data_IF_337532110098
#
_entry.id   IF_337532110098
#
_cell.length_a   1.000
_cell.length_b   1.000
_cell.length_c   1.000
_cell.angle_alpha   90.00
_cell.angle_beta   90.00
_cell.angle_gamma   90.00
#
_symmetry.space_group_name_H-M   'P 1'
#
loop_
_entity.id
_entity.type
_entity.pdbx_description
1 polymer ?
#
# COMPACT_ATOMS: atom_id res chain seq x y z
N UNK A 1 33.25 -56.39 5.81
CA UNK A 1 32.90 -55.21 4.74
C UNK A 1 31.46 -55.10 4.41
N UNK A 2 30.78 -54.36 5.29
CA UNK A 2 29.10 -54.75 4.73
C UNK A 2 28.63 -53.22 4.46
N UNK A 3 28.49 -53.17 3.10
CA UNK A 3 27.72 -52.38 2.23
C UNK A 3 26.24 -52.58 2.50
N UNK A 4 24.97 -51.78 3.10
CA UNK A 4 23.79 -51.87 3.51
C UNK A 4 23.37 -51.96 2.23
N UNK A 5 22.19 -52.74 2.12
CA UNK A 5 20.86 -52.43 1.25
C UNK A 5 20.75 -51.38 0.76
N UNK A 6 20.84 -51.52 -0.50
CA UNK A 6 20.64 -50.06 -1.96
C UNK A 6 19.38 -49.01 -1.36
N UNK A 7 20.40 -47.83 -1.27
CA UNK A 7 19.26 -46.94 -0.83
C UNK A 7 18.62 -46.26 -1.96
N UNK A 8 17.31 -47.05 -2.00
CA UNK A 8 16.43 -45.91 -3.36
C UNK A 8 16.30 -44.85 -2.83
N UNK A 9 17.07 -43.52 -3.26
CA UNK A 9 16.84 -42.31 -3.05
C UNK A 9 15.68 -41.45 -3.36
N UNK A 10 14.85 -42.08 -4.08
CA UNK A 10 13.69 -41.20 -4.30
C UNK A 10 12.60 -42.46 -4.58
N UNK A 11 12.53 -43.68 -3.99
CA UNK A 11 11.11 -44.40 -4.38
C UNK A 11 10.39 -44.53 -6.14
N UNK A 12 9.45 -45.11 -6.11
CA UNK A 12 8.97 -45.04 -7.38
C UNK A 12 7.95 -43.94 -7.71
N UNK A 13 9.29 -42.99 -8.51
CA UNK A 13 8.59 -41.54 -8.91
C UNK A 13 7.49 -41.75 -9.85
N UNK A 14 6.19 -41.67 -9.31
CA UNK A 14 4.65 -41.86 -9.94
C UNK A 14 4.67 -40.79 -11.19
N UNK A 15 4.61 -40.96 -12.46
CA UNK A 15 3.92 -39.76 -12.96
C UNK A 15 2.90 -38.73 -12.64
N UNK A 16 2.01 -39.41 -11.95
CA UNK A 16 1.27 -38.38 -10.80
C UNK A 16 2.09 -37.20 -10.05
N UNK A 17 3.19 -37.70 -9.17
CA UNK A 17 4.02 -37.02 -8.68
C UNK A 17 4.41 -35.89 -9.30
N UNK A 18 5.01 -36.14 -10.59
CA UNK A 18 5.75 -35.68 -11.20
C UNK A 18 4.60 -34.34 -11.82
N UNK A 19 3.65 -34.80 -12.33
CA UNK A 19 2.36 -33.83 -12.61
C UNK A 19 2.25 -32.81 -11.87
N UNK A 20 1.82 -33.38 -10.08
CA UNK A 20 1.40 -32.86 -9.22
C UNK A 20 2.17 -31.93 -9.03
N UNK A 21 3.97 -31.98 -8.74
CA UNK A 21 5.20 -31.08 -8.99
C UNK A 21 4.70 -29.83 -10.04
N UNK A 22 4.83 -29.93 -10.78
CA UNK A 22 4.53 -29.47 -12.08
C UNK A 22 3.88 -28.37 -11.84
N UNK A 23 2.57 -28.74 -11.70
CA UNK A 23 1.28 -27.83 -11.33
C UNK A 23 1.49 -27.05 -10.50
N UNK A 24 1.95 -27.46 -8.90
CA UNK A 24 2.49 -26.68 -8.33
C UNK A 24 3.27 -25.82 -8.30
N UNK A 25 4.66 -26.01 -8.70
CA UNK A 25 5.46 -25.63 -9.55
C UNK A 25 5.19 -23.95 -10.50
N UNK A 26 3.94 -24.36 -11.54
CA UNK A 26 3.58 -23.46 -12.29
C UNK A 26 2.50 -22.38 -11.72
N UNK A 27 1.79 -23.50 -10.28
CA UNK A 27 1.03 -21.88 -9.64
C UNK A 27 1.73 -20.98 -8.75
N UNK A 28 3.23 -21.40 -8.39
CA UNK A 28 4.19 -20.45 -7.50
C UNK A 28 4.65 -19.63 -8.54
N UNK A 29 4.98 -20.37 -10.28
CA UNK A 29 5.84 -19.31 -10.74
C UNK A 29 5.09 -18.36 -11.27
N UNK A 30 3.03 -18.34 -11.68
CA UNK A 30 2.40 -17.68 -12.02
C UNK A 30 2.11 -16.60 -10.34
N UNK A 31 2.10 -17.24 -8.93
CA UNK A 31 2.06 -16.19 -8.28
C UNK A 31 3.05 -15.07 -8.18
N UNK A 32 4.83 -15.50 -8.45
CA UNK A 32 5.55 -14.54 -8.32
C UNK A 32 5.71 -13.97 -9.44
N UNK A 33 5.15 -14.67 -10.81
CA UNK A 33 5.20 -13.18 -12.00
C UNK A 33 4.27 -12.33 -11.85
N UNK A 34 2.90 -12.76 -11.35
CA UNK A 34 2.22 -11.72 -10.75
C UNK A 34 2.17 -10.49 -10.04
N UNK A 35 3.12 -10.78 -8.89
CA UNK A 35 3.85 -10.04 -8.05
C UNK A 35 4.38 -9.19 -8.34
N UNK A 36 5.60 -9.64 -9.28
CA UNK A 36 7.16 -9.09 -9.57
C UNK A 36 6.05 -7.87 -10.63
N UNK A 37 5.50 -8.16 -11.76
CA UNK A 37 4.59 -7.23 -12.86
C UNK A 37 4.00 -6.67 -12.01
N UNK A 38 3.22 -6.79 -11.35
CA UNK A 38 2.65 -5.67 -10.62
C UNK A 38 3.64 -4.25 -9.49
N UNK A 39 4.50 -5.27 -9.32
CA UNK A 39 5.32 -3.90 -8.55
C UNK A 39 6.49 -3.38 -9.27
N UNK A 40 6.54 -3.84 -10.47
CA UNK A 40 7.66 -3.53 -11.80
C UNK A 40 6.75 -1.97 -12.24
N UNK A 41 5.39 -2.54 -12.59
CA UNK A 41 4.69 -1.69 -13.43
C UNK A 41 4.14 -0.25 -12.64
N UNK A 42 3.94 -0.94 -11.15
CA UNK A 42 3.49 0.20 -10.30
C UNK A 42 4.49 1.52 -9.66
N UNK A 43 3.71 2.67 -10.43
CA UNK A 43 4.66 3.62 -9.95
C UNK A 43 4.15 4.48 -8.41
N UNK A 44 5.21 4.43 -7.82
CA UNK A 44 4.34 4.68 -6.12
C UNK A 44 3.87 5.84 -6.09
N UNK A 45 4.48 6.97 -7.14
CA UNK A 45 4.11 9.11 -6.99
C UNK A 45 2.56 8.42 -8.28
N UNK A 46 1.87 7.75 -8.39
CA UNK A 46 0.95 7.52 -9.27
C UNK A 46 -0.01 7.13 -8.71
N UNK A 47 0.40 6.03 -7.69
CA UNK A 47 -0.85 5.33 -6.61
C UNK A 47 -1.28 6.80 -5.50
N UNK A 48 -0.05 7.47 -5.21
CA UNK A 48 -0.05 8.55 -4.42
C UNK A 48 -1.12 9.27 -4.68
N UNK A 49 -1.09 9.93 -6.15
CA UNK A 49 -1.73 10.87 -7.40
C UNK A 49 -3.46 10.45 -7.54
N UNK A 50 -3.44 9.09 -7.79
CA UNK A 50 -5.05 8.38 -7.23
C UNK A 50 -5.49 8.54 -6.14
N UNK A 51 -4.83 9.01 -4.58
CA UNK A 51 -5.15 8.65 -3.41
C UNK A 51 -6.63 9.68 -3.36
N UNK A 52 -7.81 9.27 -2.78
CA UNK A 52 -9.12 10.08 -2.61
C UNK A 52 -8.68 11.39 -1.72
N UNK A 53 -9.10 12.70 -1.67
CA UNK A 53 -8.88 13.70 -0.95
C UNK A 53 -8.93 13.78 0.57
N UNK A 54 -9.38 12.58 1.28
CA UNK A 54 -9.55 12.83 2.14
C UNK A 54 -8.57 12.49 2.70
N UNK A 55 -7.27 11.57 2.06
CA UNK A 55 -6.05 11.25 2.48
C UNK A 55 -5.18 12.46 1.93
N UNK A 56 -5.01 13.30 1.84
CA UNK A 56 -4.47 14.31 0.97
C UNK A 56 -3.11 14.97 1.98
N UNK A 57 -3.56 14.82 2.94
CA UNK A 57 -2.34 15.59 4.09
C UNK A 57 -1.21 13.91 4.82
N UNK A 58 -1.94 13.05 4.29
CA UNK A 58 -1.10 11.64 4.16
C UNK A 58 -0.64 11.82 2.82
N UNK A 59 -1.08 11.55 1.82
CA UNK A 59 -0.70 11.26 0.29
C UNK A 59 0.38 12.89 0.00
N UNK A 60 0.32 13.77 0.78
CA UNK A 60 1.61 15.29 0.70
C UNK A 60 3.06 14.66 1.78
N UNK A 61 2.64 13.75 2.78
CA UNK A 61 3.75 13.33 3.61
C UNK A 61 4.06 12.27 3.00
N UNK A 62 3.65 11.55 2.60
CA UNK A 62 4.36 10.46 1.81
C UNK A 62 5.20 10.88 0.44
N UNK A 63 4.60 11.38 -0.30
CA UNK A 63 4.59 11.96 -1.32
C UNK A 63 6.29 13.40 -0.92
N UNK A 64 6.54 13.53 0.25
CA UNK A 64 7.75 13.95 0.54
C UNK A 64 8.89 13.47 0.90
N UNK A 65 7.87 12.14 1.72
CA UNK A 65 8.89 11.51 2.76
C UNK A 65 9.67 10.30 1.22
N UNK A 66 8.59 10.27 -0.06
CA UNK A 66 9.77 9.49 -0.98
C UNK A 66 10.71 10.32 -1.83
N UNK A 67 10.44 11.90 -1.76
CA UNK A 67 11.26 12.73 -2.53
C UNK A 67 13.11 13.25 -1.11
N UNK A 68 12.59 12.86 -0.16
CA UNK A 68 13.59 13.32 0.68
C UNK A 68 14.49 11.87 1.17
N UNK A 69 13.63 10.37 1.03
CA UNK A 69 14.78 9.77 1.37
C UNK A 69 15.87 9.41 0.59
N UNK A 70 15.95 9.38 -1.28
CA UNK A 70 17.32 9.44 -1.91
C UNK A 70 18.38 10.70 -1.07
N UNK A 71 17.81 11.96 -0.88
CA UNK A 71 18.24 12.69 0.23
C UNK A 71 19.16 12.37 0.98
N UNK A 72 17.90 11.64 1.77
CA UNK A 72 18.84 11.34 3.17
C UNK A 72 19.94 9.94 3.31
N UNK A 73 19.33 9.24 2.05
CA UNK A 73 20.57 8.26 2.02
C UNK A 73 22.17 8.66 1.01
N UNK A 74 22.11 9.64 0.87
CA UNK A 74 23.11 10.46 0.75
C UNK A 74 24.20 11.20 1.36
N UNK A 75 23.05 11.64 2.35
CA UNK A 75 23.55 12.41 3.47
C UNK A 75 24.29 11.41 4.22
N UNK A 76 23.69 10.26 4.88
CA UNK A 76 24.22 8.85 5.86
C UNK A 76 25.92 8.31 5.07
N UNK A 77 25.22 8.44 3.58
CA UNK A 77 26.54 7.77 2.93
C UNK A 77 27.91 8.91 2.86
N UNK A 78 28.06 10.25 2.43
CA UNK A 78 28.66 11.25 2.65
C UNK A 78 29.42 11.21 4.42
N UNK A 79 28.22 11.21 5.98
CA UNK A 79 28.73 11.14 7.10
C UNK A 79 29.97 9.44 7.36
N UNK A 80 29.03 8.80 6.46
CA UNK A 80 30.03 7.03 6.72
C UNK A 80 31.28 7.25 5.96
N UNK A 81 31.26 7.99 4.77
CA UNK A 81 32.77 8.44 4.30
C UNK A 81 33.94 9.06 5.01
N UNK A 82 33.11 10.02 5.20
CA UNK A 82 33.92 11.20 6.14
C UNK A 82 34.40 10.90 7.62
N UNK A 83 33.76 10.08 8.26
CA UNK A 83 34.07 8.97 9.00
C UNK A 83 35.24 7.74 9.09
N UNK A 84 34.88 6.68 7.69
CA UNK A 84 35.83 6.18 7.24
C UNK A 84 37.14 6.72 7.09
N UNK A 85 37.06 7.76 6.54
CA UNK A 85 38.74 8.72 6.32
C UNK A 85 38.72 9.08 7.30
N UNK A 86 38.26 9.01 8.50
CA UNK A 86 39.05 9.76 9.68
C UNK A 86 39.13 8.51 10.77
N UNK A 87 39.17 7.46 10.60
CA UNK A 87 40.11 6.20 10.77
C UNK A 87 38.95 6.22 11.83
N UNK A 88 38.26 6.23 12.58
CA UNK A 88 37.16 5.70 13.74
C UNK A 88 36.42 3.84 13.54
N UNK A 89 36.05 3.57 14.95
CA UNK A 89 35.92 2.61 15.32
C UNK A 89 34.29 2.41 14.98
N UNK A 90 33.99 1.09 14.04
CA UNK A 90 32.89 0.84 14.40
C UNK A 90 32.00 0.50 15.33
N UNK A 91 32.03 0.54 16.40
CA UNK A 91 31.47 0.00 17.79
C UNK A 91 30.35 0.77 17.92
N UNK A 92 29.07 0.34 18.42
CA UNK A 92 27.79 1.12 18.70
C UNK A 92 27.77 2.09 19.79
N UNK A 93 28.63 2.48 20.18
CA UNK A 93 28.95 4.37 21.09
C UNK A 93 29.48 5.20 19.42
N UNK A 94 29.84 4.52 18.08
CA UNK A 94 30.29 5.17 17.14
C UNK A 94 29.03 5.75 16.52
N UNK A 95 27.89 5.31 16.65
CA UNK A 95 26.42 5.74 15.87
C UNK A 95 26.07 6.60 16.10
N UNK A 96 26.09 7.82 17.49
CA UNK A 96 25.47 8.70 17.69
C UNK A 96 26.24 9.61 16.53
N UNK A 97 27.44 10.13 16.12
CA UNK A 97 27.92 10.64 15.29
C UNK A 97 27.78 10.61 14.06
N UNK A 98 27.28 9.55 13.49
CA UNK A 98 26.86 9.39 12.62
C UNK A 98 24.79 9.56 12.22
N UNK A 99 24.45 9.00 13.43
CA UNK A 99 22.82 9.42 13.45
C UNK A 99 22.69 11.10 13.19
N UNK A 100 23.56 11.88 14.38
CA UNK A 100 23.29 13.07 14.75
C UNK A 100 23.46 14.30 13.80
N UNK A 101 24.64 14.06 12.98
CA UNK A 101 24.30 14.64 11.73
C UNK A 101 23.55 14.55 10.76
N UNK A 102 23.12 13.70 10.58
CA UNK A 102 22.31 13.36 9.72
C UNK A 102 20.49 13.48 10.04
N UNK A 103 20.31 13.55 11.40
CA UNK A 103 19.70 14.67 11.92
C UNK A 103 19.32 15.85 12.03
N UNK A 104 20.47 16.17 12.53
CA UNK A 104 20.67 17.75 11.86
C UNK A 104 20.28 18.43 10.36
N UNK A 105 21.40 17.46 9.60
CA UNK A 105 20.62 18.24 7.93
C UNK A 105 19.29 17.24 7.59
N UNK A 106 18.58 16.12 8.17
CA UNK A 106 17.00 16.18 7.93
C UNK A 106 15.76 17.73 8.85
N UNK A 107 16.72 18.36 9.94
CA UNK A 107 15.93 19.17 10.35
C UNK A 107 16.23 20.00 9.42
N UNK A 108 17.33 20.83 8.89
CA UNK A 108 17.30 21.61 8.18
C UNK A 108 17.12 21.36 7.40
N UNK A 109 16.58 20.75 6.43
CA UNK A 109 15.90 20.13 5.33
C UNK A 109 14.83 20.38 5.15
N UNK A 110 14.05 19.52 6.79
CA UNK A 110 12.37 20.20 7.08
C UNK A 110 12.31 21.54 7.24
N UNK A 111 13.19 22.15 7.85
CA UNK A 111 12.43 23.57 8.05
C UNK A 111 12.72 24.62 6.74
N UNK A 112 13.94 24.19 5.70
CA UNK A 112 13.95 25.09 4.66
C UNK A 112 12.85 24.60 3.80
N UNK A 113 12.28 23.11 3.58
CA UNK A 113 11.01 22.58 2.61
C UNK A 113 9.41 23.50 2.86
N UNK A 114 9.81 23.50 4.82
CA UNK A 114 8.07 24.07 5.44
C UNK A 114 8.56 25.17 5.11
N UNK A 115 9.23 26.18 4.59
CA UNK A 115 9.58 27.48 4.76
C UNK A 115 9.15 27.77 3.20
N UNK A 116 9.63 27.37 2.20
CA UNK A 116 8.77 27.14 0.58
C UNK A 116 7.37 26.53 0.53
N UNK A 117 7.22 25.67 1.32
CA UNK A 117 5.55 25.19 1.46
C UNK A 117 4.66 26.09 2.21
N UNK A 118 5.24 27.00 3.03
CA UNK A 118 4.18 28.15 3.71
C UNK A 118 4.18 29.31 2.49
N UNK A 119 5.00 29.15 1.51
CA UNK A 119 5.14 30.66 0.71
C UNK A 119 4.29 30.25 -0.19
N UNK A 120 4.03 29.23 -0.75
CA UNK A 120 3.54 28.64 -1.95
C UNK A 120 2.01 28.37 -1.34
N UNK A 121 1.17 28.22 -0.05
CA UNK A 121 0.09 28.17 0.75
C UNK A 121 -0.33 26.67 0.65
N UNK A 122 0.77 26.36 0.43
CA UNK A 122 0.46 24.73 1.11
C UNK A 122 -0.41 24.77 2.92
N UNK A 123 -1.11 24.08 3.06
CA UNK A 123 -1.76 24.00 4.18
C UNK A 123 -3.15 24.83 4.67
N UNK A 124 -3.38 25.51 3.36
CA UNK A 124 -4.74 25.85 3.52
C UNK A 124 -5.59 24.65 3.17
N UNK A 125 -6.22 24.71 4.84
CA UNK A 125 -7.62 23.80 4.23
C UNK A 125 -8.59 24.92 3.86
N UNK A 126 -9.44 24.12 2.75
CA UNK A 126 -10.94 24.66 2.30
C UNK A 126 -11.72 24.80 3.49
N UNK A 127 -12.36 25.80 3.20
CA UNK A 127 -13.67 26.20 4.60
C UNK A 127 -14.49 25.23 4.67
N UNK A 128 -14.68 24.24 4.97
CA UNK A 128 -15.41 23.34 5.33
C UNK A 128 -16.62 23.99 6.98
N UNK A 129 -17.44 23.84 6.43
CA UNK A 129 -18.80 24.32 7.13
C UNK A 129 -18.51 23.37 8.85
N UNK A 130 -18.98 23.76 9.83
CA UNK A 130 -18.94 23.02 10.98
C UNK A 130 -19.94 21.73 10.73
N UNK A 131 -21.26 22.76 10.45
CA UNK A 131 -22.49 21.24 10.03
C UNK A 131 -21.71 19.65 9.47
N UNK A 132 -20.88 20.22 8.22
CA UNK A 132 -20.07 18.88 7.06
C UNK A 132 -19.29 18.36 7.95
N UNK A 133 -18.74 19.23 9.01
CA UNK A 133 -17.45 17.99 9.47
C UNK A 133 -17.91 17.22 10.42
N UNK A 134 -18.96 17.94 11.39
CA UNK A 134 -19.99 16.97 12.40
C UNK A 134 -20.57 15.58 11.38
N UNK A 135 -21.34 15.80 10.36
CA UNK A 135 -21.63 15.22 9.33
C UNK A 135 -20.97 13.82 8.80
N UNK A 136 -19.24 14.40 8.49
CA UNK A 136 -18.44 13.42 8.04
C UNK A 136 -17.77 12.44 9.69
N UNK A 137 -17.91 13.41 10.38
CA UNK A 137 -17.65 12.60 11.95
C UNK A 137 -18.98 11.11 12.04
N UNK A 138 -19.90 11.91 12.03
CA UNK A 138 -21.23 10.99 12.44
C UNK A 138 -21.08 9.77 11.48
N UNK A 139 -21.23 10.31 10.15
CA UNK A 139 -20.62 8.90 9.47
C UNK A 139 -19.83 7.86 9.37
N UNK A 140 -18.26 8.40 9.92
CA UNK A 140 -17.60 7.42 10.06
C UNK A 140 -17.51 6.80 11.35
N UNK A 141 -18.24 7.82 12.56
CA UNK A 141 -18.72 6.52 13.90
C UNK A 141 -19.92 5.71 13.13
N UNK A 142 -20.90 5.80 12.61
CA UNK A 142 -22.00 5.04 11.72
C UNK A 142 -21.57 3.99 11.13
N UNK A 143 -20.52 4.11 10.11
CA UNK A 143 -19.55 2.81 9.09
C UNK A 143 -18.51 2.33 10.34
N UNK A 144 -18.06 2.42 11.13
CA UNK A 144 -17.28 1.44 12.20
C UNK A 144 -18.50 0.45 12.73
N UNK A 145 -19.23 0.94 13.53
CA UNK A 145 -20.66 0.35 14.25
C UNK A 145 -20.76 -0.14 13.57
N UNK A 146 -21.39 0.24 12.31
CA UNK A 146 -22.59 -0.55 11.43
C UNK A 146 -21.40 -2.09 11.17
N UNK A 147 -20.78 -1.78 10.34
CA UNK A 147 -19.08 -2.61 9.89
C UNK A 147 -19.06 -3.73 11.13
N UNK A 148 -18.34 -3.61 12.36
CA UNK A 148 -18.34 -3.95 13.39
C UNK A 148 -19.37 -5.11 13.71
N UNK A 149 -20.86 -4.39 13.95
CA UNK A 149 -21.64 -5.30 14.17
C UNK A 149 -22.55 -5.74 13.24
N UNK A 150 -22.23 -5.88 12.01
CA UNK A 150 -22.71 -6.22 10.83
C UNK A 150 -22.04 -7.64 10.49
N UNK A 151 -20.89 -7.30 10.86
CA UNK A 151 -19.63 -8.41 10.46
C UNK A 151 -19.69 -9.81 12.08
N UNK A 152 -19.82 -9.25 13.10
CA UNK A 152 -20.46 -10.00 14.34
C UNK A 152 -21.46 -10.58 14.29
N UNK A 153 -22.93 -10.17 13.14
CA UNK A 153 -24.02 -10.71 13.00
C UNK A 153 -23.91 -12.15 11.91
N UNK A 154 -23.03 -11.59 11.35
CA UNK A 154 -22.56 -12.97 10.38
C UNK A 154 -22.04 -14.08 10.81
N UNK A 155 -21.16 -13.87 11.97
CA UNK A 155 -20.32 -14.58 12.36
C UNK A 155 -21.09 -15.31 13.64
N UNK A 156 -21.94 -15.31 13.85
CA UNK A 156 -22.83 -15.42 14.82
C UNK A 156 -24.44 -16.30 14.32
N UNK A 157 -24.34 -16.10 13.15
CA UNK A 157 -25.44 -17.35 12.45
C UNK A 157 -27.01 -17.30 12.40
N UNK A 158 -26.97 -16.73 13.68
CA UNK A 158 -28.53 -16.21 14.31
C UNK A 158 -29.60 -15.23 13.36
N UNK A 159 -29.11 -14.40 12.61
CA UNK A 159 -29.68 -13.07 11.92
C UNK A 159 -29.15 -12.65 10.84
N UNK A 160 -28.97 -13.55 10.13
CA UNK A 160 -27.74 -13.73 8.65
C UNK A 160 -28.87 -12.59 7.71
N UNK A 161 -29.50 -11.83 7.34
CA UNK A 161 -30.32 -10.76 6.80
C UNK A 161 -30.10 -9.69 7.26
N UNK A 162 -29.77 -9.68 8.65
CA UNK A 162 -29.44 -8.09 9.43
C UNK A 162 -27.88 -8.08 9.11
N UNK A 163 -27.06 -8.88 9.17
CA UNK A 163 -25.80 -9.08 9.09
C UNK A 163 -25.63 -8.02 7.70
N UNK A 164 -26.08 -8.45 6.42
CA UNK A 164 -25.69 -8.31 5.34
C UNK A 164 -26.47 -6.72 5.09
N UNK A 165 -27.42 -6.61 5.86
CA UNK A 165 -27.94 -5.26 5.96
C UNK A 165 -27.17 -3.87 6.64
N UNK A 166 -26.66 -4.48 7.81
CA UNK A 166 -25.72 -3.50 8.39
C UNK A 166 -24.10 -3.21 7.65
N UNK A 167 -23.80 -4.42 7.31
CA UNK A 167 -22.75 -4.31 6.49
C UNK A 167 -22.51 -3.86 4.78
N UNK A 168 -24.07 -3.25 4.06
CA UNK A 168 -24.47 -2.67 3.36
C UNK A 168 -24.19 -0.87 3.64
N UNK A 169 -25.36 -1.15 5.01
CA UNK A 169 -25.40 0.17 5.88
C UNK A 169 -23.56 1.45 5.90
N UNK A 170 -23.07 0.09 6.68
CA UNK A 170 -21.98 0.42 6.88
C UNK A 170 -20.57 1.05 5.46
N UNK A 171 -20.82 0.68 4.52
CA UNK A 171 -20.63 0.65 3.32
C UNK A 171 -20.80 1.78 2.85
N UNK A 172 -21.92 1.91 2.68
CA UNK A 172 -22.76 3.18 2.19
C UNK A 172 -22.68 4.64 3.08
N UNK A 173 -22.43 4.58 4.57
CA UNK A 173 -21.27 5.71 5.59
C UNK A 173 -20.28 5.62 4.93
N UNK A 174 -19.48 4.92 4.61
CA UNK A 174 -18.21 4.82 4.72
C UNK A 174 -18.08 5.54 3.44
N UNK A 175 -18.74 5.72 2.13
CA UNK A 175 -18.36 5.82 1.01
C UNK A 175 -18.95 7.58 1.12
N UNK A 176 -20.03 7.71 2.12
CA UNK A 176 -20.52 9.11 2.08
C UNK A 176 -19.90 9.77 3.25
N UNK A 177 -18.76 9.53 4.36
CA UNK A 177 -17.98 10.30 4.70
C UNK A 177 -16.43 10.46 3.95
N UNK A 178 -16.08 9.66 2.73
CA UNK A 178 -14.81 9.84 2.41
C UNK A 178 -15.55 10.72 1.63
N UNK A 179 -16.69 11.03 0.65
CA UNK A 179 -17.33 12.00 -0.01
C UNK A 179 -16.95 13.37 0.25
N UNK A 180 -18.05 13.66 1.75
CA UNK A 180 -17.97 14.16 2.64
C UNK A 180 -16.86 15.23 2.86
N UNK A 181 -15.21 14.13 3.46
CA UNK A 181 -14.08 14.88 3.49
C UNK A 181 -13.60 15.29 2.01
N UNK A 182 -13.66 14.27 0.99
CA UNK A 182 -13.31 14.79 0.02
C UNK A 182 -13.62 16.70 -0.68
N UNK A 183 -14.92 16.82 -0.25
CA UNK A 183 -14.99 18.21 -0.58
C UNK A 183 -14.10 19.38 -0.25
N UNK A 184 -13.45 18.82 1.19
CA UNK A 184 -12.99 19.79 1.80
C UNK A 184 -11.30 20.35 1.16
N UNK A 185 -10.65 19.57 0.67
CA UNK A 185 -9.41 20.38 -0.47
C UNK A 185 -10.06 20.84 -1.75
N UNK A 186 -8.97 22.08 -1.81
CA UNK A 186 -8.59 22.98 -3.01
C UNK A 186 -7.98 22.09 -3.35
N UNK A 187 -8.34 20.77 -4.63
CA UNK A 187 -7.15 20.45 -5.76
C UNK A 187 -6.45 21.12 -6.52
N UNK A 188 -5.69 21.49 -7.11
CA UNK A 188 -5.61 22.19 -8.55
C UNK A 188 -5.92 20.84 -9.13
N UNK A 189 -6.47 21.39 -10.49
CA UNK A 189 -6.82 20.65 -11.60
C UNK A 189 -5.70 19.63 -11.78
N UNK A 190 -6.91 18.07 -11.56
CA UNK A 190 -6.26 16.84 -12.06
C UNK A 190 -6.40 16.80 -13.54
N UNK A 191 -5.50 16.32 -14.45
CA UNK A 191 -5.49 16.23 -15.43
C UNK A 191 -5.43 14.67 -15.48
N UNK A 192 -6.87 14.22 -16.15
CA UNK A 192 -6.78 12.64 -16.17
C UNK A 192 -6.16 11.72 -17.01
N UNK A 193 -5.34 10.78 -16.60
CA UNK A 193 -4.60 9.85 -17.50
C UNK A 193 -5.71 9.25 -18.59
N UNK A 194 -5.45 9.46 -19.69
CA UNK A 194 -6.02 9.24 -20.91
C UNK A 194 -5.75 7.54 -20.82
N UNK A 195 -6.88 6.66 -21.08
CA UNK A 195 -6.45 5.07 -20.98
C UNK A 195 -6.48 4.91 -22.56
N UNK A 196 -5.34 4.15 -22.27
CA UNK A 196 -5.03 3.03 -23.63
C UNK A 196 -6.05 1.75 -24.24
N UNK A 197 -5.75 2.05 -25.59
CA UNK A 197 -6.35 1.05 -26.23
C UNK A 197 -6.02 -0.55 -25.51
N UNK A 198 -4.58 -0.67 -24.92
CA UNK A 198 -4.24 -1.39 -24.51
C UNK A 198 -4.20 -1.71 -22.64
N UNK A 199 -4.69 -0.92 -22.23
CA UNK A 199 -5.41 -1.07 -21.01
C UNK A 199 -6.63 -1.29 -20.92
N UNK A 200 -7.47 -0.88 -21.88
CA UNK A 200 -9.10 -1.55 -21.88
C UNK A 200 -8.88 -3.20 -22.14
N UNK A 201 -7.93 -3.52 -23.14
CA UNK A 201 -7.82 -5.07 -23.84
C UNK A 201 -7.24 -6.01 -22.34
N UNK A 202 -5.89 -5.13 -21.60
CA UNK A 202 -5.64 -5.83 -20.03
C UNK A 202 -6.63 -6.23 -19.10
N UNK A 203 -7.73 -5.20 -19.06
CA UNK A 203 -8.76 -4.70 -17.81
C UNK A 203 -10.11 -5.56 -18.63
N UNK A 204 -9.82 -6.22 -19.52
CA UNK A 204 -11.58 -6.78 -20.34
C UNK A 204 -10.96 -7.89 -19.93
N UNK A 205 -9.65 -8.77 -20.44
CA UNK A 205 -9.05 -9.91 -20.52
C UNK A 205 -9.10 -10.44 -18.82
N UNK A 206 -8.50 -9.66 -17.81
CA UNK A 206 -7.99 -9.86 -16.80
C UNK A 206 -9.46 -10.18 -16.07
N UNK A 207 -10.98 -9.01 -16.41
CA UNK A 207 -12.32 -9.33 -15.50
C UNK A 207 -12.27 -10.92 -16.57
N UNK A 208 -12.13 -10.87 -17.66
CA UNK A 208 -12.82 -12.40 -18.10
C UNK A 208 -12.09 -13.48 -17.40
N UNK A 209 -11.20 -13.21 -16.95
CA UNK A 209 -10.62 -14.69 -16.38
C UNK A 209 -10.76 -14.69 -14.86
N UNK A 210 -10.90 -13.55 -14.24
CA UNK A 210 -11.92 -13.31 -12.83
C UNK A 210 -12.98 -14.07 -12.92
N UNK A 211 -14.04 -13.88 -13.97
CA UNK A 211 -15.01 -14.25 -14.21
C UNK A 211 -15.15 -16.03 -14.43
N UNK A 212 -14.44 -16.20 -15.08
CA UNK A 212 -14.23 -17.57 -15.57
C UNK A 212 -13.44 -18.12 -14.04
N UNK A 213 -12.42 -17.73 -13.27
CA UNK A 213 -12.50 -18.58 -12.05
C UNK A 213 -13.44 -19.05 -11.30
N UNK A 214 -14.32 -17.61 -10.98
CA UNK A 214 -15.42 -17.64 -9.34
C UNK A 214 -16.69 -18.61 -10.40
N UNK A 215 -16.57 -18.71 -11.50
CA UNK A 215 -17.35 -19.15 -11.60
C UNK A 215 -16.83 -20.83 -12.17
N UNK A 216 -15.82 -21.20 -11.60
CA UNK A 216 -15.38 -22.85 -10.94
C UNK A 216 -14.76 -23.08 -12.24
N UNK A 217 -14.25 -22.51 -13.42
CA UNK A 217 -13.79 -23.27 -15.06
C UNK A 217 -12.44 -24.27 -14.35
N UNK A 218 -11.46 -23.43 -13.24
CA UNK A 218 -10.16 -23.98 -12.84
C UNK A 218 -10.36 -25.17 -11.79
N UNK A 219 -11.48 -25.51 -11.13
CA UNK A 219 -11.53 -26.04 -9.93
C UNK A 219 -12.25 -27.36 -10.48
#
# INVERSE_FOLDING_TARGET
MGFGPPVELFGAVGIQALTGGATDGLRLAAIILSIGMASSLANPRALLKSTPSALYEIASAISVAINLAPQMISSLQRVQKARSLRGRSKGLGSMAGTVIPVLEDAIDSSLSLAASMDSRGFGRRGSLSKPLVLGARLSSLMAVGALSVGSFALLVGQTQTLGWVLIAIGIVSSFASIRINSKSQIRTRFEPMKLQFFDALILSLSALLLIAAILGWFA
#
